data_IF_931192044712
#
_entry.id   IF_931192044712
#
_cell.length_a   1.000
_cell.length_b   1.000
_cell.length_c   1.000
_cell.angle_alpha   90.00
_cell.angle_beta   90.00
_cell.angle_gamma   90.00
#
_symmetry.space_group_name_H-M   'P 1'
#
loop_
_entity.id
_entity.type
_entity.pdbx_description
1 polymer ?
#
# COMPACT_ATOMS: atom_id res chain seq x y z
N UNK A 1 18.16 -10.42 21.01
CA UNK A 1 17.07 -9.47 21.05
C UNK A 1 17.79 -8.51 21.17
N UNK A 2 17.99 -7.29 20.26
CA UNK A 2 18.75 -6.06 20.05
C UNK A 2 18.17 -5.04 20.12
N UNK A 3 17.79 -4.32 21.56
CA UNK A 3 16.76 -3.43 21.60
C UNK A 3 17.45 -2.03 21.27
N UNK A 4 17.44 -1.70 20.34
CA UNK A 4 17.82 -0.15 19.95
C UNK A 4 17.13 0.86 20.56
N UNK A 5 18.11 1.96 21.22
CA UNK A 5 17.87 2.98 22.48
C UNK A 5 16.84 3.84 21.90
N UNK A 6 16.05 3.30 20.50
CA UNK A 6 14.91 4.24 20.07
C UNK A 6 13.47 3.69 19.86
N UNK A 7 13.44 2.96 21.00
CA UNK A 7 12.25 1.72 21.38
C UNK A 7 11.45 1.24 20.40
N UNK A 8 11.88 0.81 19.07
CA UNK A 8 11.63 0.05 18.11
C UNK A 8 11.68 -1.06 17.64
N UNK A 9 11.32 -2.19 17.72
CA UNK A 9 11.15 -3.27 18.25
C UNK A 9 11.21 -4.17 16.55
N UNK A 10 12.40 -4.83 15.90
CA UNK A 10 12.41 -5.78 15.05
C UNK A 10 11.28 -6.86 14.93
N UNK A 11 10.34 -6.83 14.50
CA UNK A 11 9.60 -7.67 14.65
C UNK A 11 8.81 -8.14 13.01
N UNK A 12 9.37 -8.18 12.10
CA UNK A 12 8.96 -8.16 10.72
C UNK A 12 10.57 -8.94 10.08
N UNK A 13 10.45 -9.77 8.93
CA UNK A 13 11.37 -10.75 8.71
C UNK A 13 11.44 -9.69 7.49
N UNK A 14 13.10 -9.73 6.57
CA UNK A 14 13.37 -10.06 5.28
C UNK A 14 11.73 -10.25 4.53
N UNK A 15 11.24 -10.88 4.08
CA UNK A 15 10.85 -11.64 3.37
C UNK A 15 9.08 -10.99 3.48
N UNK A 16 8.75 -10.43 4.75
CA UNK A 16 7.96 -9.65 5.30
C UNK A 16 7.74 -8.47 4.09
N UNK A 17 9.30 -7.30 4.81
CA UNK A 17 8.65 -6.30 3.95
C UNK A 17 8.91 -6.40 2.34
N UNK A 18 9.81 -7.12 2.15
CA UNK A 18 9.99 -7.16 0.51
C UNK A 18 8.31 -7.64 0.20
N UNK A 19 7.77 -8.67 0.62
CA UNK A 19 6.55 -8.67 -0.05
C UNK A 19 4.99 -7.48 0.47
N UNK A 20 5.24 -7.38 1.69
CA UNK A 20 4.57 -5.84 2.01
C UNK A 20 4.79 -4.74 1.09
N UNK A 21 5.92 -3.94 0.67
CA UNK A 21 6.19 -3.52 -0.28
C UNK A 21 5.67 -3.94 -1.92
N UNK A 22 5.52 -4.79 -2.04
CA UNK A 22 5.40 -5.32 -3.67
C UNK A 22 4.09 -5.42 -3.43
N UNK A 23 3.34 -5.97 -2.08
CA UNK A 23 1.81 -6.38 -2.05
C UNK A 23 1.01 -4.71 -1.95
N UNK A 24 2.16 -3.92 -1.42
CA UNK A 24 1.33 -1.76 -0.96
C UNK A 24 1.16 -1.82 -2.35
N UNK A 25 2.48 -1.67 -3.57
CA UNK A 25 2.63 -1.57 -4.55
C UNK A 25 1.66 -2.06 -5.95
N UNK A 26 1.08 -2.71 -5.71
CA UNK A 26 -0.35 -3.46 -6.25
C UNK A 26 -1.52 -3.63 -5.22
N UNK A 27 -2.47 -2.42 -5.77
CA UNK A 27 -4.04 -2.32 -5.31
C UNK A 27 -4.83 -2.59 -6.25
N UNK A 28 -6.13 -1.81 -5.64
CA UNK A 28 -7.39 -1.89 -6.26
C UNK A 28 -7.00 -0.79 -8.12
N UNK A 29 -5.68 0.31 -7.57
CA UNK A 29 -5.76 1.12 -8.83
C UNK A 29 -5.34 0.44 -10.07
N UNK A 30 -4.17 -0.95 -9.55
CA UNK A 30 -3.91 -1.62 -11.11
C UNK A 30 -5.20 -2.58 -11.45
N UNK A 31 -6.05 -3.27 -10.60
CA UNK A 31 -7.02 -4.04 -11.03
C UNK A 31 -8.11 -3.41 -11.68
N UNK A 32 -8.48 -2.20 -10.64
CA UNK A 32 -9.73 -1.37 -11.22
C UNK A 32 -9.55 -0.19 -11.40
N UNK A 33 -9.00 0.06 -11.38
CA UNK A 33 -8.74 1.75 -11.96
C UNK A 33 -7.69 2.04 -13.09
N UNK A 34 -6.82 1.05 -13.70
CA UNK A 34 -6.20 0.97 -14.70
C UNK A 34 -7.01 0.05 -16.05
N UNK A 35 -8.47 -0.22 -15.70
CA UNK A 35 -8.94 -0.44 -16.60
C UNK A 35 -9.60 1.20 -17.90
N UNK A 36 -10.40 2.03 -17.18
CA UNK A 36 -10.54 3.11 -17.62
C UNK A 36 -9.55 4.55 -17.83
N UNK A 37 -7.85 4.35 -17.02
CA UNK A 37 -7.25 4.84 -17.76
C UNK A 37 -7.10 4.25 -19.07
N UNK A 38 -6.79 3.07 -18.99
CA UNK A 38 -6.48 2.20 -20.55
C UNK A 38 -7.19 2.63 -21.58
N UNK A 39 -8.70 2.87 -21.51
CA UNK A 39 -9.44 3.44 -22.21
C UNK A 39 -9.47 4.89 -22.87
N UNK A 40 -9.00 5.55 -22.00
CA UNK A 40 -8.85 7.21 -22.15
C UNK A 40 -7.54 7.40 -23.12
N UNK A 41 -6.40 6.50 -22.58
CA UNK A 41 -4.86 7.02 -23.04
C UNK A 41 -4.62 5.53 -24.20
N UNK A 42 -4.76 4.64 -23.83
CA UNK A 42 -4.24 3.81 -25.14
C UNK A 42 -3.18 3.19 -24.40
N UNK A 43 -2.46 2.60 -25.53
CA UNK A 43 -0.97 2.49 -25.38
C UNK A 43 0.06 3.35 -24.38
N UNK A 44 -0.27 4.56 -24.39
CA UNK A 44 0.37 5.54 -23.94
C UNK A 44 0.47 5.18 -22.54
N UNK A 45 -0.22 4.82 -21.83
CA UNK A 45 -0.50 4.87 -20.07
C UNK A 45 1.05 3.83 -20.33
N UNK A 46 1.90 3.41 -20.97
CA UNK A 46 3.02 2.76 -20.23
C UNK A 46 3.88 3.59 -19.93
N UNK A 47 4.43 4.81 -21.39
CA UNK A 47 5.45 5.92 -21.17
C UNK A 47 4.89 6.39 -19.30
N UNK A 48 3.79 6.78 -19.24
CA UNK A 48 3.19 7.56 -18.34
C UNK A 48 3.87 6.42 -16.82
N UNK A 49 3.66 5.03 -16.85
CA UNK A 49 3.84 4.80 -15.73
C UNK A 49 5.42 4.43 -15.22
N UNK A 50 6.17 4.30 -16.75
CA UNK A 50 7.99 4.37 -16.78
C UNK A 50 7.92 5.85 -16.11
N UNK A 51 7.87 7.09 -16.91
CA UNK A 51 8.16 8.56 -15.97
C UNK A 51 7.30 8.20 -14.64
N UNK A 52 6.46 7.84 -14.35
CA UNK A 52 6.32 7.44 -12.85
C UNK A 52 7.10 7.06 -11.67
N UNK A 53 7.10 5.54 -12.23
CA UNK A 53 7.95 4.71 -11.94
C UNK A 53 9.38 5.04 -11.28
N UNK A 54 10.23 5.93 -12.58
CA UNK A 54 11.49 6.60 -12.17
C UNK A 54 11.24 7.18 -11.17
N UNK A 55 10.59 8.25 -11.26
CA UNK A 55 10.21 9.13 -10.35
C UNK A 55 10.01 8.83 -8.83
N UNK A 56 9.41 7.89 -8.67
CA UNK A 56 9.17 6.81 -7.18
C UNK A 56 10.10 6.53 -6.45
N UNK A 57 11.23 5.78 -7.50
CA UNK A 57 12.27 5.46 -7.59
C UNK A 57 13.01 6.06 -7.42
N UNK A 58 13.66 7.35 -7.57
CA UNK A 58 14.13 8.31 -6.86
C UNK A 58 13.96 8.70 -5.63
N UNK A 59 12.69 8.88 -5.79
CA UNK A 59 12.24 9.47 -4.32
C UNK A 59 12.30 8.90 -3.11
N UNK A 60 11.88 7.32 -3.45
CA UNK A 60 12.17 6.00 -2.49
C UNK A 60 13.55 6.11 -2.39
N UNK A 61 14.47 5.54 -3.37
CA UNK A 61 15.84 5.83 -2.71
C UNK A 61 16.26 6.79 -1.97
N UNK A 62 16.18 7.69 -2.17
CA UNK A 62 16.25 9.04 -1.31
C UNK A 62 15.90 8.96 -0.05
N UNK A 63 14.93 8.76 0.20
CA UNK A 63 13.85 8.26 1.64
C UNK A 63 14.78 6.71 2.31
N UNK A 64 14.93 6.45 2.08
CA UNK A 64 15.52 4.69 2.35
C UNK A 64 16.97 5.26 2.91
N UNK A 65 17.82 6.11 2.54
CA UNK A 65 19.40 6.63 2.73
C UNK A 65 19.00 7.18 3.90
N UNK A 66 18.34 8.35 3.99
CA UNK A 66 17.68 9.35 4.92
C UNK A 66 17.50 8.04 6.09
N UNK A 67 16.74 7.20 5.72
CA UNK A 67 15.77 6.06 7.01
C UNK A 67 16.61 5.59 7.58
N UNK A 68 17.95 4.77 6.37
CA UNK A 68 19.01 4.39 7.67
C UNK A 68 20.08 4.75 8.11
N UNK A 69 20.46 6.55 7.41
CA UNK A 69 21.07 6.97 8.68
C UNK A 69 20.68 7.60 9.97
N UNK A 70 19.21 8.21 10.45
CA UNK A 70 18.37 8.23 10.90
C UNK A 70 17.34 7.21 11.19
N UNK A 71 17.06 6.08 12.09
CA UNK A 71 15.62 5.53 11.83
C UNK A 71 14.85 5.56 13.20
N UNK A 72 14.09 6.31 12.98
CA UNK A 72 13.01 7.41 12.97
C UNK A 72 11.09 6.98 12.23
N UNK A 73 10.59 6.52 14.00
CA UNK A 73 8.96 6.79 13.55
C UNK A 73 8.36 8.30 12.71
N UNK A 74 7.35 8.31 12.10
CA UNK A 74 7.18 9.43 11.50
C UNK A 74 7.96 9.51 9.53
N UNK A 75 8.86 9.02 9.85
CA UNK A 75 9.67 9.08 8.40
C UNK A 75 9.30 10.52 7.55
N UNK A 76 8.78 10.54 6.22
CA UNK A 76 8.67 11.98 5.33
C UNK A 76 8.41 13.07 6.22
N UNK A 77 7.56 12.62 7.20
CA UNK A 77 7.15 13.72 8.36
C UNK A 77 7.97 14.19 9.25
N UNK A 78 8.84 13.39 9.56
CA UNK A 78 9.71 13.93 10.38
C UNK A 78 11.07 14.55 9.85
N UNK A 79 11.43 13.64 8.29
CA UNK A 79 12.46 14.41 7.50
C UNK A 79 11.51 15.67 7.25
N UNK A 80 10.49 16.35 6.56
CA UNK A 80 10.01 17.11 6.33
C UNK A 80 10.30 18.40 7.41
N UNK A 81 9.58 18.05 8.63
CA UNK A 81 9.82 18.81 9.55
C UNK A 81 11.11 19.08 10.07
N UNK A 82 12.05 18.13 9.78
CA UNK A 82 13.63 18.23 10.17
C UNK A 82 14.63 19.61 9.42
N UNK A 83 14.17 19.20 7.80
CA UNK A 83 14.58 20.07 6.98
C UNK A 83 14.33 21.04 5.93
N UNK A 84 12.96 21.27 6.42
CA UNK A 84 12.20 22.18 5.54
C UNK A 84 10.90 23.23 6.76
N UNK A 85 11.09 22.50 8.08
CA UNK A 85 10.71 23.24 9.24
C UNK A 85 9.22 22.40 9.52
N UNK A 86 8.49 23.26 10.10
CA UNK A 86 7.34 22.51 11.86
C UNK A 86 6.41 22.60 10.40
N UNK A 87 5.91 23.34 9.18
CA UNK A 87 4.71 23.68 8.41
C UNK A 87 4.62 22.70 7.45
N UNK A 88 6.02 22.62 6.56
CA UNK A 88 6.20 20.91 6.07
C UNK A 88 5.71 19.63 6.53
N UNK A 89 6.46 19.55 7.31
CA UNK A 89 6.33 17.98 8.46
C UNK A 89 4.79 18.22 9.30
N UNK A 90 4.34 19.08 9.54
CA UNK A 90 2.98 19.19 9.61
C UNK A 90 1.75 18.37 8.70
N UNK A 91 1.90 19.24 7.51
CA UNK A 91 0.99 19.09 5.99
C UNK A 91 1.73 17.93 5.34
N UNK A 92 2.58 17.31 5.73
CA UNK A 92 3.31 15.90 5.25
C UNK A 92 2.41 15.06 6.10
N UNK A 93 2.50 15.11 7.29
CA UNK A 93 1.75 14.17 8.06
C UNK A 93 0.53 13.84 7.75
N UNK A 94 -0.24 14.98 7.58
CA UNK A 94 -1.47 15.37 7.23
C UNK A 94 -2.31 14.60 6.05
N UNK A 95 -1.52 14.87 5.08
CA UNK A 95 -1.84 14.77 4.03
C UNK A 95 -1.32 12.82 4.10
N UNK A 96 -0.29 12.16 4.60
CA UNK A 96 -0.29 11.10 4.36
C UNK A 96 -1.62 10.22 5.12
N UNK A 97 -2.09 10.90 6.44
CA UNK A 97 -3.32 10.12 7.07
C UNK A 97 -4.42 10.44 6.82
N UNK A 98 -4.93 11.39 5.57
CA UNK A 98 -5.59 11.58 4.64
C UNK A 98 -5.80 10.44 4.04
N UNK A 99 -4.66 10.58 2.88
CA UNK A 99 -4.23 9.57 1.63
C UNK A 99 -4.56 7.89 2.22
N UNK A 100 -4.45 7.58 3.72
CA UNK A 100 -4.76 6.19 3.66
C UNK A 100 -6.05 6.22 4.05
N UNK A 101 -7.03 7.02 4.73
CA UNK A 101 -8.32 7.29 4.93
C UNK A 101 -9.00 7.17 3.52
N UNK A 102 -8.72 7.49 2.82
CA UNK A 102 -9.88 7.89 1.22
C UNK A 102 -9.19 6.51 0.38
N UNK A 103 -7.42 5.83 0.90
CA UNK A 103 -7.59 4.32 -0.09
C UNK A 103 -8.20 3.27 0.15
N UNK A 104 -8.14 3.65 1.99
CA UNK A 104 -8.98 2.44 2.68
C UNK A 104 -10.50 2.58 2.23
N UNK A 105 -11.31 4.07 2.10
CA UNK A 105 -12.50 4.05 1.57
C UNK A 105 -12.62 3.46 0.06
N UNK A 106 -11.70 3.64 -0.92
CA UNK A 106 -11.85 3.31 -2.06
C UNK A 106 -11.49 1.83 -2.69
N UNK A 107 -10.67 1.18 -1.41
CA UNK A 107 -10.44 -0.68 -1.55
C UNK A 107 -11.76 -1.15 -0.89
N UNK A 108 -12.46 -0.35 0.51
CA UNK A 108 -13.73 -1.05 0.62
C UNK A 108 -14.70 -1.02 0.29
N UNK A 109 -14.64 -0.13 -1.08
CA UNK A 109 -15.96 0.27 -2.22
C UNK A 109 -15.75 -1.00 -3.13
N UNK A 110 -14.11 -1.09 -3.55
CA UNK A 110 -14.05 -1.98 -4.60
C UNK A 110 -14.32 -3.41 -4.16
N UNK A 111 -14.17 -3.66 -2.49
CA UNK A 111 -14.61 -5.39 -2.42
C UNK A 111 -16.00 -4.94 -2.33
N UNK A 112 -16.71 -4.19 -1.74
CA UNK A 112 -18.27 -4.42 -2.19
C UNK A 112 -18.70 -4.74 -3.69
N UNK A 113 -17.87 -4.07 -4.76
CA UNK A 113 -17.90 -3.96 -5.90
C UNK A 113 -17.72 -6.10 -6.93
N UNK A 114 -16.63 -6.97 -6.04
CA UNK A 114 -16.12 -7.89 -6.10
C UNK A 114 -17.05 -8.64 -5.74
N UNK A 115 -17.46 -8.57 -4.79
CA UNK A 115 -18.42 -9.75 -3.86
C UNK A 115 -19.53 -9.37 -4.40
N UNK A 116 -20.26 -8.05 -4.94
CA UNK A 116 -21.78 -8.00 -5.42
C UNK A 116 -21.85 -8.92 -6.72
N UNK A 117 -19.92 -8.78 -7.69
CA UNK A 117 -20.92 -9.53 -8.65
C UNK A 117 -20.78 -11.51 -8.96
N UNK A 118 -20.27 -12.00 -7.73
CA UNK A 118 -20.34 -13.52 -6.97
C UNK A 118 -21.57 -13.43 -6.10
N UNK A 119 -22.29 -12.74 -5.72
CA UNK A 119 -23.41 -12.65 -4.77
C UNK A 119 -24.36 -11.49 -4.97
N UNK A 120 -25.03 -11.39 -6.07
CA UNK A 120 -26.03 -10.20 -6.33
C UNK A 120 -26.61 -9.40 -5.29
N UNK A 121 -27.74 -10.40 -4.93
CA UNK A 121 -28.26 -10.67 -3.52
C UNK A 121 -27.67 -9.57 -2.08
N UNK A 122 -26.02 -9.64 -1.82
CA UNK A 122 -25.72 -9.05 -0.78
C UNK A 122 -25.22 -7.64 -0.95
N UNK A 123 -25.93 -6.66 -0.07
CA UNK A 123 -25.79 -5.18 -0.54
C UNK A 123 -24.41 -4.72 -0.22
N UNK A 124 -23.50 -4.04 -1.10
CA UNK A 124 -22.30 -4.11 -0.76
C UNK A 124 -22.05 -3.10 0.36
N UNK A 125 -22.61 -2.57 1.38
CA UNK A 125 -22.31 -2.23 2.31
C UNK A 125 -22.09 -3.34 3.32
N UNK A 126 -22.49 -4.23 3.53
CA UNK A 126 -22.83 -5.56 4.40
C UNK A 126 -20.79 -6.29 3.85
N UNK A 127 -20.94 -6.09 2.51
CA UNK A 127 -19.12 -6.85 2.35
C UNK A 127 -18.17 -5.90 2.33
N UNK A 128 -18.07 -4.39 2.77
CA UNK A 128 -17.37 -3.57 3.19
C UNK A 128 -16.69 -3.69 4.70
N UNK A 129 -18.40 -3.52 5.27
CA UNK A 129 -18.66 -3.72 6.48
C UNK A 129 -17.83 -4.65 7.05
N UNK A 130 -18.01 -5.57 6.80
CA UNK A 130 -17.36 -7.07 7.18
C UNK A 130 -15.62 -7.26 6.96
N UNK A 131 -15.42 -7.01 5.87
CA UNK A 131 -13.80 -6.80 5.17
C UNK A 131 -13.28 -6.13 6.23
N UNK A 132 -14.15 -4.46 7.10
CA UNK A 132 -13.45 -3.64 7.54
C UNK A 132 -13.27 -4.30 9.20
N UNK A 133 -14.30 -4.92 9.62
CA UNK A 133 -14.61 -5.75 10.95
C UNK A 133 -12.99 -6.60 10.80
N UNK A 134 -12.99 -7.59 9.64
CA UNK A 134 -11.78 -8.27 10.05
C UNK A 134 -10.44 -8.00 9.80
N UNK A 135 -10.52 -6.77 8.76
CA UNK A 135 -8.90 -6.42 8.99
C UNK A 135 -8.82 -5.75 9.64
N UNK A 136 -9.26 -4.89 11.09
CA UNK A 136 -9.41 -4.31 12.03
C UNK A 136 -8.77 -5.36 12.80
N UNK A 137 -9.43 -6.45 13.25
CA UNK A 137 -9.51 -7.45 13.80
C UNK A 137 -7.94 -8.09 13.85
N UNK A 138 -7.49 -8.41 13.02
CA UNK A 138 -6.48 -8.84 12.31
C UNK A 138 -5.23 -8.11 13.00
N UNK A 139 -5.54 -6.57 12.45
CA UNK A 139 -4.23 -5.33 12.92
C UNK A 139 -4.10 -5.14 14.35
N UNK A 140 -5.15 -5.57 15.25
CA UNK A 140 -5.58 -5.55 16.73
C UNK A 140 -4.60 -7.33 17.25
N UNK A 141 -4.38 -8.31 16.33
CA UNK A 141 -3.57 -9.40 16.77
C UNK A 141 -1.92 -8.84 17.31
N UNK A 142 -1.21 -8.70 16.14
CA UNK A 142 0.53 -8.27 16.34
C UNK A 142 0.55 -7.41 15.11
N UNK A 143 1.83 -6.72 15.35
CA UNK A 143 2.63 -6.47 13.90
C UNK A 143 3.09 -8.20 13.09
N UNK A 144 2.88 -8.82 13.87
CA UNK A 144 4.16 -10.32 13.48
C UNK A 144 2.88 -10.81 12.57
N UNK A 145 1.46 -10.81 13.31
CA UNK A 145 0.98 -11.75 12.29
C UNK A 145 -0.37 -11.29 10.96
N UNK A 146 -0.04 -9.58 11.04
CA UNK A 146 -0.28 -8.38 10.00
C UNK A 146 0.98 -8.66 9.03
N UNK A 147 1.93 -8.66 9.29
CA UNK A 147 3.04 -9.34 8.17
C UNK A 147 2.75 -10.79 7.57
N UNK A 148 2.81 -11.79 8.22
CA UNK A 148 2.36 -12.88 7.70
C UNK A 148 1.15 -12.92 7.02
N UNK A 149 0.14 -12.13 7.08
CA UNK A 149 -1.11 -12.38 6.19
C UNK A 149 -0.48 -11.61 5.28
N UNK A 150 -0.24 -10.66 5.52
CA UNK A 150 0.25 -9.49 3.80
C UNK A 150 0.78 -10.22 3.22
N UNK A 151 1.94 -10.70 3.99
CA UNK A 151 2.75 -11.81 2.59
C UNK A 151 2.11 -12.38 2.37
N UNK A 152 1.04 -13.29 2.47
CA UNK A 152 0.28 -14.19 1.79
C UNK A 152 -0.74 -13.42 0.68
N UNK A 153 -0.82 -12.22 1.10
CA UNK A 153 -1.85 -11.55 0.10
C UNK A 153 -1.30 -11.11 -1.01
N UNK A 154 0.16 -10.58 -0.47
CA UNK A 154 0.97 -10.12 -1.49
C UNK A 154 0.98 -10.81 -2.84
N UNK A 155 1.44 -12.66 -2.29
CA UNK A 155 1.57 -13.67 -3.51
C UNK A 155 0.61 -13.61 -4.32
N UNK A 156 -0.57 -13.64 -3.75
CA UNK A 156 -1.52 -13.71 -4.49
C UNK A 156 -1.80 -12.67 -5.53
N UNK A 157 -1.84 -11.47 -4.96
CA UNK A 157 -1.36 -9.96 -5.96
C UNK A 157 -0.28 -10.38 -7.04
N UNK A 158 0.48 -10.60 -6.59
CA UNK A 158 1.89 -11.02 -8.07
C UNK A 158 1.49 -12.26 -8.92
N UNK A 159 1.21 -13.61 -8.14
CA UNK A 159 1.05 -14.37 -9.26
C UNK A 159 -0.49 -14.33 -9.74
N UNK A 160 -1.13 -13.43 -9.56
CA UNK A 160 -2.56 -13.39 -10.58
C UNK A 160 -2.14 -11.80 -11.54
N UNK A 161 -0.87 -11.16 -11.30
CA UNK A 161 0.13 -10.10 -12.39
C UNK A 161 0.37 -10.81 -13.43
N UNK A 162 1.36 -12.06 -12.64
CA UNK A 162 2.22 -12.77 -13.36
C UNK A 162 0.98 -13.73 -14.75
N UNK A 163 0.04 -14.28 -14.05
CA UNK A 163 -0.90 -14.90 -14.52
C UNK A 163 -1.84 -14.27 -15.73
N UNK A 164 -1.96 -12.89 -15.67
CA UNK A 164 -2.51 -12.19 -16.62
C UNK A 164 -1.49 -11.93 -17.54
N UNK A 165 -0.01 -11.78 -17.38
CA UNK A 165 1.11 -11.71 -18.56
C UNK A 165 1.03 -12.76 -19.19
N UNK A 166 0.88 -14.10 -18.42
CA UNK A 166 1.65 -14.99 -18.95
C UNK A 166 0.27 -15.47 -19.98
N UNK A 167 -0.76 -15.42 -19.62
CA UNK A 167 -1.86 -15.84 -20.76
C UNK A 167 -2.83 -14.18 -20.86
N UNK A 168 -2.69 -13.76 -21.17
CA UNK A 168 -2.74 -12.19 -21.99
C UNK A 168 -1.50 -12.13 -23.11
N UNK A 169 -0.71 -12.49 -23.18
CA UNK A 169 0.20 -12.82 -24.85
C UNK A 169 -0.04 -13.93 -25.09
#
# INVERSE_FOLDING_TARGET
MSTNDNGMHRGLKNRHIQMIALGGAIGTGLFYGSASTIQLTGPSITVSYLIGGLVIFMIMRMLGEMSVDEPVSGSFSHFANKYWGEFPGFLSGWNYWFNYIVVSMAELTAVGIYVNYWFPDVPTWVSALVCLVVITLINLISVGAFGEFEFWFAIVKVAAVIGMIVFGL
#
